data_IF_271684894552
#
_entry.id   IF_271684894552
#
_cell.length_a   1.000
_cell.length_b   1.000
_cell.length_c   1.000
_cell.angle_alpha   90.00
_cell.angle_beta   90.00
_cell.angle_gamma   90.00
#
_symmetry.space_group_name_H-M   'P 1'
#
loop_
_entity.id
_entity.type
_entity.pdbx_description
1 polymer ?
#
# COMPACT_ATOMS: atom_id res chain seq x y z
N UNK A 1 -18.34 -14.01 -26.47
CA UNK A 1 -17.81 -14.22 -27.60
C UNK A 1 -16.70 -13.42 -27.93
N UNK A 2 -15.49 -14.28 -28.42
CA UNK A 2 -14.27 -13.08 -28.80
C UNK A 2 -14.76 -12.40 -30.47
N UNK A 3 -14.87 -11.11 -30.35
CA UNK A 3 -15.48 -10.25 -31.28
C UNK A 3 -14.23 -10.55 -32.45
N UNK A 4 -14.53 -10.97 -33.84
CA UNK A 4 -13.90 -11.38 -34.81
C UNK A 4 -13.13 -10.05 -35.69
N UNK A 5 -11.75 -9.78 -36.03
CA UNK A 5 -11.39 -8.60 -35.91
C UNK A 5 -10.67 -7.55 -35.35
N UNK A 6 -10.89 -7.63 -34.10
CA UNK A 6 -10.03 -7.14 -33.47
C UNK A 6 -8.33 -7.71 -33.58
N UNK A 7 -7.33 -6.51 -33.89
CA UNK A 7 -6.02 -6.84 -33.63
C UNK A 7 -5.38 -7.41 -32.39
N UNK A 8 -4.90 -8.67 -32.46
CA UNK A 8 -4.18 -9.08 -31.06
C UNK A 8 -3.24 -8.83 -30.04
N UNK A 9 -3.02 -7.43 -30.75
CA UNK A 9 -1.50 -7.03 -30.77
C UNK A 9 -2.18 -5.53 -30.01
N UNK A 10 -3.66 -5.15 -30.59
CA UNK A 10 -4.29 -3.78 -29.39
C UNK A 10 -4.98 -3.94 -28.76
N UNK A 11 -5.80 -4.49 -28.43
CA UNK A 11 -7.18 -5.03 -27.85
C UNK A 11 -6.24 -5.66 -26.42
N UNK A 12 -5.60 -5.85 -25.76
CA UNK A 12 -5.40 -6.40 -24.90
C UNK A 12 -3.54 -6.51 -24.33
N UNK A 13 -2.95 -5.33 -24.38
CA UNK A 13 -1.56 -5.15 -23.56
C UNK A 13 -2.02 -4.48 -22.14
N UNK A 14 -1.58 -5.33 -21.37
CA UNK A 14 -0.98 -5.00 -20.15
C UNK A 14 -0.05 -3.94 -19.72
N UNK A 15 0.09 -2.82 -19.79
CA UNK A 15 0.75 -1.75 -19.61
C UNK A 15 1.82 -2.36 -18.44
N UNK A 16 1.96 -2.90 -17.66
CA UNK A 16 2.63 -3.91 -16.77
C UNK A 16 2.46 -5.27 -16.98
N UNK A 17 3.67 -6.26 -17.73
CA UNK A 17 3.39 -7.18 -17.30
C UNK A 17 5.13 -7.94 -16.79
N UNK A 18 5.08 -9.05 -16.33
CA UNK A 18 6.23 -9.60 -15.25
C UNK A 18 6.66 -10.69 -16.41
N UNK A 19 5.59 -10.98 -17.17
CA UNK A 19 6.35 -12.18 -18.51
C UNK A 19 5.78 -11.99 -19.49
N UNK A 20 6.63 -12.53 -20.69
CA UNK A 20 5.96 -11.91 -21.96
C UNK A 20 5.42 -12.85 -22.34
N UNK A 21 4.47 -12.13 -23.56
CA UNK A 21 2.79 -12.16 -24.24
C UNK A 21 2.49 -13.60 -24.36
N UNK A 22 3.66 -15.15 -24.64
CA UNK A 22 3.34 -16.38 -24.75
C UNK A 22 3.16 -17.23 -23.28
N UNK A 23 3.48 -15.71 -22.04
CA UNK A 23 3.27 -17.09 -20.69
C UNK A 23 2.09 -17.76 -20.46
N UNK A 24 1.07 -18.05 -21.02
CA UNK A 24 -0.21 -18.41 -21.01
C UNK A 24 0.79 -20.03 -21.41
N UNK A 25 1.65 -19.91 -22.32
CA UNK A 25 2.21 -21.65 -22.97
C UNK A 25 3.03 -22.47 -22.06
N UNK A 26 3.32 -21.52 -20.68
CA UNK A 26 3.83 -22.26 -19.61
C UNK A 26 2.87 -23.01 -18.39
N UNK A 27 1.57 -22.75 -19.13
CA UNK A 27 1.10 -23.95 -18.19
C UNK A 27 0.27 -22.93 -17.04
N UNK A 28 -0.03 -23.95 -15.88
CA UNK A 28 -0.83 -23.10 -14.90
C UNK A 28 0.24 -22.96 -13.81
N UNK A 29 0.09 -21.28 -13.55
CA UNK A 29 1.79 -21.16 -12.48
C UNK A 29 1.19 -22.00 -11.17
N UNK A 30 2.23 -22.64 -10.76
CA UNK A 30 2.10 -23.30 -9.34
C UNK A 30 3.65 -23.29 -8.98
N UNK A 31 3.86 -22.05 -8.88
CA UNK A 31 4.89 -21.49 -8.37
C UNK A 31 5.36 -19.73 -8.19
N UNK A 32 5.88 -18.76 -7.97
CA UNK A 32 5.51 -17.52 -7.85
C UNK A 32 6.96 -17.39 -8.41
N UNK A 33 7.50 -18.23 -8.11
CA UNK A 33 9.14 -17.52 -9.47
C UNK A 33 8.61 -17.68 -10.81
N UNK A 34 7.74 -18.70 -10.96
CA UNK A 34 7.46 -18.89 -12.61
C UNK A 34 7.12 -17.67 -13.61
N UNK A 35 7.02 -16.68 -12.47
CA UNK A 35 6.59 -15.01 -12.63
C UNK A 35 7.34 -14.03 -12.26
N UNK A 36 8.92 -14.79 -12.02
CA UNK A 36 9.27 -13.52 -11.32
C UNK A 36 9.98 -13.47 -9.81
N UNK A 37 9.03 -14.33 -9.43
CA UNK A 37 8.98 -14.21 -7.98
C UNK A 37 9.02 -12.94 -7.12
N UNK A 38 9.31 -13.60 -5.54
CA UNK A 38 9.00 -11.92 -5.00
C UNK A 38 10.02 -10.87 -5.13
N UNK A 39 9.88 -10.19 -5.11
CA UNK A 39 11.08 -9.05 -4.70
C UNK A 39 12.33 -8.72 -3.93
N UNK A 40 13.49 -9.05 -4.12
CA UNK A 40 14.23 -9.02 -3.26
C UNK A 40 14.02 -7.68 -2.34
N UNK A 41 14.14 -7.12 -1.29
CA UNK A 41 13.96 -6.30 0.12
C UNK A 41 15.48 -5.60 -0.27
N UNK A 42 16.47 -5.15 -0.57
CA UNK A 42 17.44 -4.62 -0.33
C UNK A 42 17.14 -3.29 1.05
N UNK A 43 17.57 -3.72 1.97
CA UNK A 43 17.11 -2.93 2.83
C UNK A 43 17.59 -3.19 4.46
N UNK A 44 17.91 -2.10 5.63
CA UNK A 44 17.81 -2.59 6.83
C UNK A 44 16.55 -2.47 7.27
N UNK A 45 16.15 -3.35 7.68
CA UNK A 45 14.65 -3.39 8.28
C UNK A 45 14.64 -2.24 9.90
N UNK A 46 13.78 -2.09 9.79
CA UNK A 46 13.25 -1.22 11.01
C UNK A 46 13.31 -1.73 12.70
N UNK A 47 13.82 -1.21 13.57
CA UNK A 47 14.00 -1.67 14.86
C UNK A 47 12.54 -1.89 15.27
N UNK A 48 11.99 -3.09 15.58
CA UNK A 48 10.77 -3.37 16.32
C UNK A 48 11.01 -4.25 17.34
N UNK A 49 10.79 -3.58 18.79
CA UNK A 49 11.03 -4.70 19.47
C UNK A 49 9.97 -5.42 20.06
N UNK A 50 8.91 -5.60 20.30
CA UNK A 50 7.87 -6.09 20.56
C UNK A 50 7.23 -7.26 19.61
N UNK A 51 7.35 -6.52 18.14
CA UNK A 51 7.31 -7.25 17.07
C UNK A 51 6.07 -7.38 16.71
N UNK A 52 5.38 -6.15 16.97
CA UNK A 52 3.95 -5.69 16.59
C UNK A 52 3.67 -5.19 15.36
N UNK A 53 4.55 -4.73 14.25
CA UNK A 53 4.74 -4.52 12.97
C UNK A 53 5.14 -2.91 13.06
N UNK A 54 5.01 -2.40 14.14
CA UNK A 54 5.83 -0.77 13.73
C UNK A 54 6.62 -0.86 14.90
N UNK A 55 7.78 0.26 14.27
CA UNK A 55 9.31 0.71 14.39
C UNK A 55 9.00 1.42 15.55
N UNK A 56 9.98 1.10 16.86
CA UNK A 56 10.26 2.00 18.12
C UNK A 56 10.51 3.31 18.11
N UNK A 57 10.84 3.93 16.78
CA UNK A 57 10.99 5.14 16.27
C UNK A 57 9.87 6.23 16.33
N UNK A 58 8.63 5.53 15.23
CA UNK A 58 7.59 5.96 15.01
C UNK A 58 6.75 5.65 16.62
N UNK A 59 6.77 4.66 17.22
CA UNK A 59 5.80 4.73 18.77
C UNK A 59 6.71 5.70 19.68
N UNK A 60 8.03 5.69 19.92
CA UNK A 60 8.27 6.88 20.64
C UNK A 60 8.09 8.24 20.10
N UNK A 61 7.60 8.15 18.73
CA UNK A 61 7.45 9.53 18.51
C UNK A 61 5.78 9.78 19.00
N UNK A 62 4.95 9.48 18.78
CA UNK A 62 3.93 9.54 18.83
C UNK A 62 3.47 8.84 20.79
N UNK A 63 4.60 8.84 21.51
CA UNK A 63 4.20 8.45 22.97
C UNK A 63 3.41 6.90 23.34
N UNK A 64 3.58 5.91 22.28
CA UNK A 64 3.73 4.52 22.35
C UNK A 64 4.66 4.05 22.78
N UNK A 65 4.56 2.96 23.41
CA UNK A 65 5.51 1.85 24.30
C UNK A 65 6.08 1.09 23.17
N UNK A 66 7.29 1.08 22.91
CA UNK A 66 7.87 -0.16 21.99
C UNK A 66 8.04 -1.37 22.69
N UNK A 67 7.74 -1.48 24.10
CA UNK A 67 7.36 -2.71 24.28
C UNK A 67 6.10 -3.59 24.82
N UNK A 68 5.16 -3.37 24.37
CA UNK A 68 3.64 -3.72 24.28
C UNK A 68 3.05 -3.36 23.25
N UNK A 69 3.46 -4.58 22.66
CA UNK A 69 2.84 -5.13 21.63
C UNK A 69 0.92 -5.10 21.29
N UNK A 70 0.27 -4.68 22.45
CA UNK A 70 -0.68 -4.51 22.20
C UNK A 70 -1.27 -3.26 21.91
N UNK A 71 -0.23 -2.43 21.83
CA UNK A 71 -0.84 -0.93 21.48
C UNK A 71 -0.72 -0.62 20.04
N UNK A 72 -0.09 -1.44 19.20
CA UNK A 72 -0.79 -1.51 17.90
C UNK A 72 -1.95 -1.63 17.82
N UNK A 73 -2.93 -2.89 18.38
CA UNK A 73 -4.20 -2.72 17.85
C UNK A 73 -5.29 -1.78 18.98
N UNK A 74 -4.59 -0.90 19.77
CA UNK A 74 -4.86 0.26 20.21
C UNK A 74 -5.46 1.36 19.48
N UNK A 75 -6.38 1.96 19.97
CA UNK A 75 -6.61 3.30 19.24
C UNK A 75 -6.10 4.21 19.64
N UNK A 76 -5.28 5.51 19.80
CA UNK A 76 -4.67 6.30 20.86
C UNK A 76 -5.54 7.36 20.93
N UNK A 77 -6.61 7.56 19.87
CA UNK A 77 -7.10 8.95 20.03
C UNK A 77 -8.80 8.69 19.60
N UNK A 78 -8.96 7.17 19.98
CA UNK A 78 -10.68 7.32 19.48
C UNK A 78 -11.03 7.41 18.51
N UNK A 79 -10.76 7.45 17.30
CA UNK A 79 -11.42 7.81 15.86
C UNK A 79 -11.59 6.32 15.60
N UNK A 80 -11.00 5.51 16.38
CA UNK A 80 -11.96 4.32 15.41
C UNK A 80 -11.13 3.07 14.13
N UNK A 81 -9.47 3.85 14.18
CA UNK A 81 -8.55 3.29 13.27
C UNK A 81 -6.90 2.84 14.80
N UNK A 82 -6.86 1.71 14.45
CA UNK A 82 -5.65 1.34 15.28
C UNK A 82 -4.14 2.13 14.94
N UNK A 83 -3.57 1.99 15.71
CA UNK A 83 -2.40 2.84 15.85
C UNK A 83 -1.33 1.96 14.86
N UNK A 84 -1.46 0.30 14.41
CA UNK A 84 -0.49 0.01 13.40
C UNK A 84 -1.08 0.21 11.71
N UNK A 85 -2.69 0.87 11.75
CA UNK A 85 -3.67 1.10 10.63
C UNK A 85 -2.25 2.35 10.16
N UNK A 86 -2.40 3.46 11.18
CA UNK A 86 -2.01 4.47 10.62
C UNK A 86 -0.84 4.32 10.67
N UNK A 87 -0.10 4.02 11.13
CA UNK A 87 1.65 4.00 10.83
C UNK A 87 1.64 3.67 9.20
N UNK A 88 0.56 2.06 8.98
CA UNK A 88 0.86 1.79 7.43
C UNK A 88 0.87 2.64 6.27
N UNK A 89 -0.60 4.07 7.03
CA UNK A 89 -1.33 4.65 5.99
C UNK A 89 -0.63 6.13 6.14
N UNK A 90 0.37 6.03 7.40
CA UNK A 90 1.35 7.58 7.14
C UNK A 90 0.69 8.40 7.86
N UNK A 91 -0.48 8.21 8.50
CA UNK A 91 -1.94 9.19 9.73
C UNK A 91 -0.97 9.42 10.83
N UNK A 92 -1.13 10.82 11.18
CA UNK A 92 -0.61 11.24 12.69
C UNK A 92 -1.77 10.15 13.50
N UNK A 93 -1.19 9.30 14.46
CA UNK A 93 -2.27 8.60 15.35
C UNK A 93 -2.98 9.71 16.50
N UNK A 94 -1.91 10.77 16.74
CA UNK A 94 -2.51 11.86 17.58
C UNK A 94 -3.70 12.72 17.02
N UNK A 95 -4.09 12.87 16.27
CA UNK A 95 -5.53 13.55 15.30
C UNK A 95 -6.22 12.53 15.27
N UNK A 96 -7.54 13.59 15.88
CA UNK A 96 -8.75 12.45 15.95
C UNK A 96 -9.29 13.09 14.46
N UNK A 97 -10.22 12.61 14.18
CA UNK A 97 -10.90 12.67 12.59
C UNK A 97 -11.86 12.25 13.26
N UNK A 98 -13.41 12.69 12.74
CA UNK A 98 -14.27 12.32 12.29
C UNK A 98 -14.91 11.97 11.16
N UNK A 99 -14.89 10.54 10.70
CA UNK A 99 -15.06 10.01 9.61
C UNK A 99 -16.66 9.97 9.31
N UNK A 100 -17.66 10.66 9.90
CA UNK A 100 -19.03 10.89 9.57
C UNK A 100 -18.89 11.90 9.06
N UNK A 101 -18.47 13.15 8.87
CA UNK A 101 -18.47 14.16 8.74
C UNK A 101 -17.73 13.80 7.45
N UNK A 102 -18.70 14.27 6.31
CA UNK A 102 -18.45 13.80 4.76
C UNK A 102 -17.55 15.57 4.34
N UNK A 103 -17.22 16.53 4.73
CA UNK A 103 -16.25 17.57 4.99
C UNK A 103 -15.13 16.55 5.23
N UNK A 104 -14.63 15.92 5.46
CA UNK A 104 -13.23 15.03 5.96
C UNK A 104 -13.08 14.08 4.85
N UNK A 105 -14.17 13.63 3.87
CA UNK A 105 -13.67 12.75 2.70
C UNK A 105 -13.26 13.64 1.06
N UNK A 106 -11.82 14.12 1.85
CA UNK A 106 -11.59 15.15 0.83
C UNK A 106 -10.38 14.15 -0.05
N UNK A 107 -10.82 14.32 -1.65
CA UNK A 107 -9.66 13.39 -2.95
C UNK A 107 -8.73 14.43 -2.63
N UNK A 108 -7.00 14.07 -2.28
CA UNK A 108 -5.95 14.74 -2.61
C UNK A 108 -5.64 14.85 -3.68
N UNK A 109 -5.68 14.07 -4.70
CA UNK A 109 -5.39 13.50 -6.02
C UNK A 109 -6.45 14.66 -7.25
N UNK A 110 -7.85 14.58 -6.87
CA UNK A 110 -8.58 15.53 -7.13
C UNK A 110 -8.04 16.52 -7.29
N UNK A 111 -7.29 16.83 -6.50
CA UNK A 111 -6.88 18.59 -6.17
C UNK A 111 -5.42 18.31 -6.96
N UNK A 112 -4.93 17.27 -7.19
CA UNK A 112 -3.63 17.02 -8.34
C UNK A 112 -3.64 17.33 -9.50
N UNK A 113 -4.52 17.48 -10.11
CA UNK A 113 -5.24 17.52 -11.57
C UNK A 113 -4.64 18.64 -12.37
N UNK A 114 -5.06 19.54 -11.49
CA UNK A 114 -3.78 21.00 -12.03
C UNK A 114 -1.99 21.26 -11.55
N UNK A 115 -1.71 20.11 -10.99
CA UNK A 115 -0.45 19.65 -10.49
C UNK A 115 -0.01 18.87 -11.41
N UNK A 116 -0.30 17.76 -11.95
CA UNK A 116 0.24 17.08 -12.69
C UNK A 116 0.90 17.50 -13.83
N UNK A 117 0.93 18.58 -14.48
CA UNK A 117 1.78 19.51 -15.18
C UNK A 117 3.17 19.59 -14.81
N UNK A 118 3.76 19.70 -13.70
CA UNK A 118 4.49 20.18 -12.84
C UNK A 118 5.51 18.97 -12.86
N UNK A 119 5.19 18.08 -12.11
CA UNK A 119 5.33 16.54 -11.78
C UNK A 119 6.15 16.24 -12.77
N UNK A 120 6.19 16.17 -14.31
CA UNK A 120 6.69 15.23 -15.16
C UNK A 120 8.28 16.57 -15.85
N UNK A 121 8.17 17.04 -15.12
CA UNK A 121 10.00 18.02 -15.64
C UNK A 121 11.16 17.41 -15.27
#
# INVERSE_FOLDING_TARGET
EYVAGLDPKSFYQFEHRRLGQDSYKLGIITDIAQVGGYPEYKGKAYKDSDNDGMPDAWEKKFGLNPKDASDANADLNGDGYTNIEKYINGIDPTKKVDWKNLDNNEDTLAKIEQGLAEYKK
#
